data_IF_160436599920
#
_entry.id   IF_160436599920
#
_cell.length_a   1.000
_cell.length_b   1.000
_cell.length_c   1.000
_cell.angle_alpha   90.00
_cell.angle_beta   90.00
_cell.angle_gamma   90.00
#
_symmetry.space_group_name_H-M   'P 1'
#
loop_
_entity.id
_entity.type
_entity.pdbx_description
1 polymer ?
#
# COMPACT_ATOMS: atom_id res chain seq x y z
N UNK A 1 -2.88 14.39 35.24
CA UNK A 1 -3.76 14.09 33.93
C UNK A 1 -3.23 13.41 32.99
N UNK A 2 -3.99 12.65 32.40
CA UNK A 2 -3.49 11.37 31.68
C UNK A 2 -3.20 12.06 29.96
N UNK A 3 -1.83 11.57 29.37
CA UNK A 3 -1.92 12.16 28.50
C UNK A 3 -3.25 11.12 27.53
N UNK A 4 -3.71 12.88 26.46
CA UNK A 4 -4.61 12.59 25.63
C UNK A 4 -3.82 11.90 24.37
N UNK A 5 -4.28 10.50 23.51
CA UNK A 5 -3.96 9.59 22.94
C UNK A 5 -4.22 9.71 21.31
N UNK A 6 -3.34 9.55 20.93
CA UNK A 6 -3.42 9.96 19.44
C UNK A 6 -4.74 9.76 18.45
N UNK A 7 -5.16 10.73 17.62
CA UNK A 7 -6.09 10.51 17.30
C UNK A 7 -6.67 9.16 16.34
N UNK A 8 -6.03 8.85 15.75
CA UNK A 8 -6.12 7.66 14.57
C UNK A 8 -6.83 6.21 15.83
N UNK A 9 -7.54 5.66 15.10
CA UNK A 9 -8.05 4.59 15.66
C UNK A 9 -7.06 3.52 15.97
N UNK A 10 -6.73 2.89 17.59
CA UNK A 10 -5.43 2.44 17.92
C UNK A 10 -4.67 1.98 18.33
N UNK A 11 -4.11 3.99 17.83
CA UNK A 11 -2.90 4.23 18.63
C UNK A 11 -2.60 3.92 19.63
N UNK A 12 -1.76 3.86 20.51
CA UNK A 12 -1.65 4.18 22.06
C UNK A 12 -0.59 5.00 22.19
N UNK A 13 -0.35 5.56 20.94
CA UNK A 13 0.87 7.02 21.46
C UNK A 13 0.00 7.96 21.87
N UNK A 14 0.70 9.15 23.15
CA UNK A 14 0.18 9.83 23.32
C UNK A 14 0.20 10.53 21.55
N UNK A 15 -0.08 12.08 22.30
CA UNK A 15 -0.25 13.30 21.41
C UNK A 15 1.35 13.94 22.16
N UNK A 16 1.33 14.59 20.96
CA UNK A 16 2.63 16.14 21.04
C UNK A 16 2.64 17.08 20.98
N UNK A 17 2.62 17.73 22.12
CA UNK A 17 2.07 19.35 22.31
C UNK A 17 0.85 19.30 22.24
N UNK A 18 0.48 20.28 21.17
CA UNK A 18 -1.15 20.99 20.89
C UNK A 18 -1.67 19.90 19.94
N UNK A 19 -0.83 18.72 19.29
CA UNK A 19 -1.36 18.17 18.38
C UNK A 19 -2.59 16.97 18.44
N UNK A 20 -3.51 16.34 17.92
CA UNK A 20 -4.01 15.59 18.07
C UNK A 20 -3.42 14.44 17.83
N UNK A 21 -2.49 14.24 17.46
CA UNK A 21 -1.70 13.12 16.53
C UNK A 21 0.02 13.50 17.60
N UNK A 22 0.35 11.61 17.50
CA UNK A 22 1.42 11.11 17.95
C UNK A 22 2.66 11.89 16.76
N UNK A 23 3.73 11.65 17.49
CA UNK A 23 5.11 11.89 16.58
C UNK A 23 4.68 11.40 15.24
N UNK A 24 4.59 9.73 15.63
CA UNK A 24 4.52 9.23 14.17
C UNK A 24 3.65 8.76 12.86
N UNK A 25 2.11 9.70 13.56
CA UNK A 25 0.87 10.20 12.77
C UNK A 25 1.05 11.85 12.80
N UNK A 26 2.19 12.20 12.74
CA UNK A 26 1.73 13.62 12.74
C UNK A 26 1.40 14.06 10.89
N UNK A 27 2.45 13.31 10.14
CA UNK A 27 2.01 13.40 8.38
C UNK A 27 1.19 12.56 8.15
N UNK A 28 0.82 11.87 8.89
CA UNK A 28 -0.59 11.37 8.09
C UNK A 28 -2.01 12.27 8.62
N UNK A 29 -2.84 12.26 7.11
CA UNK A 29 -3.77 13.11 6.99
C UNK A 29 -4.82 11.98 7.76
N UNK A 30 -6.01 12.66 8.33
CA UNK A 30 -7.19 12.19 8.75
C UNK A 30 -7.85 12.29 7.51
N UNK A 31 -9.11 11.53 7.56
CA UNK A 31 -10.10 10.98 6.59
C UNK A 31 -11.01 12.63 6.47
N UNK A 32 -11.30 13.11 5.72
CA UNK A 32 -12.53 14.35 5.55
C UNK A 32 -13.52 14.39 6.25
N UNK A 33 -14.07 13.10 6.25
CA UNK A 33 -16.05 12.61 7.28
C UNK A 33 -15.36 12.87 8.67
N UNK A 34 -16.00 13.81 8.94
CA UNK A 34 -16.06 13.89 10.77
C UNK A 34 -16.46 12.65 11.43
N UNK A 35 -15.34 13.16 12.60
CA UNK A 35 -15.08 11.94 13.73
C UNK A 35 -14.48 10.93 13.29
N UNK A 36 -13.91 10.80 11.75
CA UNK A 36 -13.35 9.70 11.00
C UNK A 36 -11.92 9.66 11.16
N UNK A 37 -11.41 8.60 12.57
CA UNK A 37 -10.50 8.14 12.91
C UNK A 37 -9.67 7.62 11.54
N UNK A 38 -9.60 7.26 10.98
CA UNK A 38 -9.31 6.55 9.68
C UNK A 38 -7.95 7.58 9.30
N UNK A 39 -6.92 6.94 8.54
CA UNK A 39 -5.95 7.32 7.71
C UNK A 39 -6.46 7.37 6.06
N UNK A 40 -6.00 8.74 6.48
CA UNK A 40 -6.60 9.14 3.99
C UNK A 40 -5.55 8.04 3.24
N UNK A 41 -6.58 7.58 2.82
CA UNK A 41 -5.56 6.53 1.90
C UNK A 41 -5.91 7.30 0.45
N UNK A 42 -7.45 8.03 -0.26
CA UNK A 42 -7.15 9.16 -1.42
C UNK A 42 -8.04 9.58 -1.71
N UNK A 43 -7.56 11.24 -2.14
CA UNK A 43 -9.13 11.99 -1.89
C UNK A 43 -9.41 12.30 -0.92
N UNK A 44 -8.83 12.76 -0.18
CA UNK A 44 -8.91 13.24 1.35
C UNK A 44 -9.60 12.30 1.88
N UNK A 45 -9.84 10.59 1.74
CA UNK A 45 -11.08 9.53 2.05
C UNK A 45 -10.25 8.34 2.44
N UNK A 46 -11.11 7.74 3.68
CA UNK A 46 -10.36 6.86 3.79
C UNK A 46 -10.59 5.57 3.08
N UNK A 47 -10.29 3.88 3.14
CA UNK A 47 -11.04 3.22 2.40
C UNK A 47 -12.16 3.36 2.62
N UNK A 48 -13.25 3.18 4.31
CA UNK A 48 -14.19 3.02 4.34
C UNK A 48 -15.59 4.26 3.47
N UNK A 49 -14.68 5.25 3.59
CA UNK A 49 -15.37 6.36 2.76
C UNK A 49 -15.06 6.71 1.52
N UNK A 50 -14.96 6.00 0.86
CA UNK A 50 -14.49 6.23 -0.62
C UNK A 50 -13.62 6.05 -0.97
N UNK A 51 -12.45 6.36 -0.19
CA UNK A 51 -11.20 6.72 -0.53
C UNK A 51 -10.24 5.61 -1.95
N UNK A 52 -10.77 4.05 -1.69
CA UNK A 52 -10.76 3.48 -2.39
C UNK A 52 -11.93 2.92 -3.63
N UNK A 53 -11.70 2.51 -4.70
CA UNK A 53 -13.00 2.24 -5.68
C UNK A 53 -13.91 0.76 -4.83
N UNK A 54 -15.16 0.57 -5.26
CA UNK A 54 -15.99 -0.59 -4.84
C UNK A 54 -15.35 -1.49 -6.37
N UNK A 55 -16.14 -2.60 -6.11
CA UNK A 55 -16.34 -3.54 -7.36
C UNK A 55 -17.15 -3.09 -8.50
N UNK A 56 -16.70 -3.32 -9.69
CA UNK A 56 -18.31 -3.08 -10.60
C UNK A 56 -18.99 -3.84 -10.65
N UNK A 57 -18.40 -5.16 -10.34
CA UNK A 57 -19.81 -6.24 -10.48
C UNK A 57 -20.87 -6.53 -9.38
N UNK A 58 -21.96 -6.69 -10.23
CA UNK A 58 -23.41 -6.18 -9.94
C UNK A 58 -23.26 -6.56 -8.31
N UNK A 59 -24.51 -6.28 -7.71
CA UNK A 59 -24.25 -6.75 -6.12
C UNK A 59 -23.42 -6.85 -4.94
N UNK A 60 -21.95 -6.35 -5.30
CA UNK A 60 -20.56 -6.41 -4.94
C UNK A 60 -20.20 -5.18 -4.41
N UNK A 61 -20.37 -5.19 -2.96
CA UNK A 61 -19.71 -4.06 -1.57
C UNK A 61 -18.00 -4.29 -1.68
N UNK A 62 -17.73 -4.91 -2.15
CA UNK A 62 -16.21 -5.59 -2.10
C UNK A 62 -14.67 -4.41 -2.31
N UNK A 63 -14.35 -3.80 -2.11
CA UNK A 63 -12.85 -3.46 -2.42
C UNK A 63 -12.46 -3.96 -3.41
N UNK A 64 -12.28 -3.39 -4.57
CA UNK A 64 -11.48 -3.52 -6.01
C UNK A 64 -10.03 -4.07 -5.20
N UNK A 65 -9.26 -4.90 -6.11
CA UNK A 65 -7.68 -5.67 -5.93
C UNK A 65 -7.64 -5.42 -7.03
N UNK A 66 -7.93 -5.49 -8.41
CA UNK A 66 -7.62 -5.98 -9.84
C UNK A 66 -8.30 -5.19 -10.90
N UNK A 67 -8.25 -4.50 -11.68
CA UNK A 67 -8.97 -3.67 -12.57
C UNK A 67 -10.15 -2.50 -12.17
N UNK A 68 -11.19 -3.22 -11.85
CA UNK A 68 -12.38 -3.00 -11.71
C UNK A 68 -13.29 -3.51 -10.75
N UNK A 69 -12.74 -4.48 -10.45
CA UNK A 69 -12.88 -6.02 -9.74
C UNK A 69 -12.15 -6.40 -8.47
N UNK A 70 -13.38 -6.89 -7.74
CA UNK A 70 -12.74 -7.25 -6.39
C UNK A 70 -12.20 -8.59 -6.57
N UNK A 71 -10.79 -9.13 -5.57
CA UNK A 71 -10.55 -10.20 -5.51
C UNK A 71 -11.51 -11.81 -5.80
N UNK A 72 -12.75 -11.66 -5.69
CA UNK A 72 -13.78 -12.62 -5.83
C UNK A 72 -14.19 -12.77 -7.60
N UNK A 73 -14.05 -11.40 -8.30
CA UNK A 73 -14.80 -11.16 -9.45
C UNK A 73 -13.73 -11.13 -9.91
N UNK A 74 -12.29 -10.31 -10.19
CA UNK A 74 -11.41 -10.20 -10.41
C UNK A 74 -10.42 -11.02 -10.59
N UNK A 75 -10.81 -11.97 -9.93
CA UNK A 75 -9.85 -13.47 -10.34
C UNK A 75 -10.39 -14.54 -11.39
N UNK A 76 -10.01 -13.92 -12.73
CA UNK A 76 -10.68 -14.30 -13.74
C UNK A 76 -10.14 -16.03 -13.52
N UNK A 77 -11.60 -17.11 -13.61
CA UNK A 77 -11.59 -18.18 -14.36
C UNK A 77 -10.80 -18.89 -14.22
N UNK A 78 -9.32 -19.23 -13.86
CA UNK A 78 -8.00 -20.01 -14.05
C UNK A 78 -7.67 -20.42 -12.87
N UNK A 79 -8.23 -20.64 -11.79
CA UNK A 79 -7.79 -21.65 -10.91
C UNK A 79 -7.75 -22.75 -11.14
N UNK A 80 -7.22 -23.39 -12.06
CA UNK A 80 -7.00 -24.78 -12.04
C UNK A 80 -6.77 -25.61 -10.81
N UNK A 81 -7.72 -26.87 -10.58
CA UNK A 81 -7.44 -27.57 -9.49
C UNK A 81 -6.39 -28.17 -9.71
N UNK A 82 -5.80 -29.18 -8.91
CA UNK A 82 -4.47 -29.83 -8.63
C UNK A 82 -4.66 -30.81 -9.15
N UNK A 83 -3.67 -31.42 -9.94
CA UNK A 83 -3.63 -32.30 -10.73
C UNK A 83 -3.78 -33.62 -10.43
N UNK A 84 -3.13 -33.62 -9.08
CA UNK A 84 -3.14 -35.26 -8.43
C UNK A 84 -4.93 -35.52 -7.84
N UNK A 85 -4.88 -36.71 -8.27
CA UNK A 85 -6.57 -37.56 -8.12
C UNK A 85 -6.62 -37.63 -6.88
N UNK A 86 -8.11 -36.82 -6.93
CA UNK A 86 -8.77 -36.80 -5.31
C UNK A 86 -8.56 -35.75 -4.55
N UNK A 87 -7.90 -34.48 -5.29
CA UNK A 87 -7.08 -33.38 -4.43
C UNK A 87 -8.05 -32.54 -4.77
N UNK A 88 -9.12 -31.50 -4.21
CA UNK A 88 -10.06 -30.67 -4.29
C UNK A 88 -9.57 -29.49 -4.31
N UNK A 89 -7.91 -29.24 -4.03
CA UNK A 89 -7.36 -28.01 -3.79
C UNK A 89 -7.21 -27.36 -4.96
N UNK A 90 -6.99 -25.80 -5.12
CA UNK A 90 -6.38 -25.04 -6.07
C UNK A 90 -4.87 -25.32 -6.12
N UNK A 91 -4.93 -25.50 -8.30
CA UNK A 91 -2.94 -25.18 -7.88
C UNK A 91 -2.69 -23.88 -7.86
N UNK A 92 -1.45 -23.59 -7.19
CA UNK A 92 -0.72 -22.59 -6.83
C UNK A 92 0.37 -22.52 -8.41
N UNK A 93 1.53 -23.74 -8.60
CA UNK A 93 2.05 -23.27 -9.50
C UNK A 93 2.49 -24.53 -10.13
N UNK A 94 3.32 -25.26 -10.96
CA UNK A 94 2.92 -26.75 -11.70
C UNK A 94 1.92 -27.28 -11.61
N UNK A 95 0.80 -26.60 -11.94
CA UNK A 95 -0.75 -27.59 -11.68
C UNK A 95 -1.11 -28.58 -10.50
N UNK A 96 0.34 -28.03 -9.36
CA UNK A 96 -0.41 -28.73 -8.18
C UNK A 96 -0.59 -27.49 -7.40
N UNK A 97 -1.25 -28.19 -6.11
CA UNK A 97 -1.22 -27.08 -4.53
C UNK A 97 -0.75 -27.14 -4.15
N UNK A 98 -0.28 -26.60 -2.70
CA UNK A 98 0.99 -26.31 -1.70
C UNK A 98 1.52 -27.32 -1.16
N UNK A 99 0.40 -28.47 -0.85
CA UNK A 99 0.82 -29.76 -0.46
C UNK A 99 1.17 -30.54 -1.59
N UNK A 100 1.16 -30.63 -2.57
CA UNK A 100 1.29 -31.48 -3.68
C UNK A 100 2.38 -31.13 -4.58
N UNK A 101 3.45 -29.77 -3.90
CA UNK A 101 4.35 -29.21 -4.39
C UNK A 101 4.38 -27.96 -5.22
N UNK A 102 3.53 -27.49 -5.31
CA UNK A 102 2.37 -26.36 -6.10
C UNK A 102 3.50 -24.84 -5.35
N UNK A 103 4.14 -25.05 -4.09
CA UNK A 103 4.58 -23.98 -3.21
C UNK A 103 6.11 -24.49 -3.31
N UNK A 104 6.59 -23.16 -3.43
CA UNK A 104 8.49 -23.29 -3.39
C UNK A 104 8.69 -23.91 -2.18
N UNK A 105 9.44 -24.69 -1.72
CA UNK A 105 10.16 -25.39 -0.43
C UNK A 105 11.34 -24.49 0.09
N UNK A 106 11.82 -24.46 0.61
CA UNK A 106 13.10 -23.50 1.34
C UNK A 106 13.92 -24.27 0.50
N UNK A 107 15.25 -23.39 -0.08
CA UNK A 107 16.22 -23.18 -0.74
C UNK A 107 17.16 -23.93 0.41
N UNK A 108 17.31 -24.30 1.71
CA UNK A 108 18.33 -24.66 2.55
C UNK A 108 17.60 -26.18 2.22
N UNK A 109 18.72 -27.23 2.05
CA UNK A 109 18.61 -28.04 1.63
C UNK A 109 17.93 -29.26 2.95
N UNK A 110 18.62 -28.85 3.90
CA UNK A 110 17.98 -29.81 5.18
C UNK A 110 16.35 -29.23 6.16
N UNK A 111 15.48 -28.30 4.71
CA UNK A 111 14.26 -27.89 5.02
C UNK A 111 13.31 -28.20 4.00
N UNK A 112 12.36 -28.49 4.76
CA UNK A 112 11.31 -28.87 3.86
C UNK A 112 10.14 -28.31 3.94
N UNK A 113 10.23 -27.07 4.71
CA UNK A 113 9.43 -26.33 4.84
C UNK A 113 8.87 -25.22 4.02
N UNK A 114 7.80 -24.35 3.62
CA UNK A 114 7.37 -23.47 2.83
C UNK A 114 7.94 -22.13 2.57
N UNK A 115 9.12 -21.62 1.20
CA UNK A 115 9.02 -20.76 1.54
C UNK A 115 8.34 -19.42 1.06
N UNK A 116 8.53 -18.36 2.01
CA UNK A 116 7.70 -17.15 2.11
C UNK A 116 8.36 -15.84 1.09
N UNK A 117 9.32 -16.01 1.54
CA UNK A 117 10.41 -14.99 0.79
C UNK A 117 12.23 -15.27 -0.01
N UNK A 118 12.37 -14.80 -1.19
CA UNK A 118 13.44 -14.65 -1.35
C UNK A 118 13.69 -16.55 -1.57
N UNK A 119 12.66 -17.54 -1.38
CA UNK A 119 12.89 -19.13 -1.93
C UNK A 119 13.47 -19.69 -0.38
N UNK A 120 13.49 -18.84 0.67
CA UNK A 120 13.32 -19.56 2.32
C UNK A 120 11.64 -19.54 3.22
N UNK A 121 11.84 -19.79 4.16
CA UNK A 121 10.67 -20.27 5.14
C UNK A 121 10.95 -18.84 5.66
N UNK A 122 9.99 -18.99 6.94
CA UNK A 122 10.29 -17.86 7.95
C UNK A 122 11.73 -17.62 8.65
N UNK A 123 11.94 -19.05 9.17
CA UNK A 123 13.17 -19.24 9.74
C UNK A 123 14.47 -19.10 9.38
N UNK A 124 14.34 -19.47 8.28
CA UNK A 124 14.98 -19.01 7.24
C UNK A 124 15.42 -17.88 6.04
N UNK A 125 14.38 -16.94 6.29
CA UNK A 125 14.76 -15.78 5.65
C UNK A 125 15.30 -15.25 6.52
N UNK A 126 16.39 -14.55 6.03
CA UNK A 126 17.36 -13.75 6.50
C UNK A 126 16.77 -12.91 6.93
N UNK A 127 16.54 -12.08 8.19
CA UNK A 127 16.01 -10.80 8.58
C UNK A 127 16.63 -9.79 8.05
N UNK A 128 18.39 -9.87 8.58
CA UNK A 128 19.19 -8.75 8.00
C UNK A 128 20.63 -9.61 8.36
N UNK A 129 21.03 -10.76 8.27
CA UNK A 129 22.24 -11.35 8.02
C UNK A 129 22.81 -13.02 7.24
N UNK A 130 23.68 -11.92 5.96
CA UNK A 130 23.83 -12.76 5.25
C UNK A 130 25.65 -12.11 5.29
N UNK A 131 25.91 -11.41 6.12
CA UNK A 131 27.14 -10.93 6.26
C UNK A 131 28.30 -11.69 7.44
N UNK A 132 27.86 -12.41 8.36
CA UNK A 132 28.22 -12.57 10.05
C UNK A 132 29.17 -13.94 9.97
N UNK A 133 28.60 -15.23 9.09
CA UNK A 133 29.10 -16.41 9.19
C UNK A 133 28.82 -17.01 8.45
N UNK A 134 29.97 -17.25 8.07
CA UNK A 134 30.62 -18.22 6.93
C UNK A 134 30.32 -19.73 6.78
N UNK A 135 29.23 -19.87 7.65
CA UNK A 135 28.62 -21.48 7.77
C UNK A 135 28.15 -22.47 7.05
N UNK A 136 27.76 -21.37 5.53
CA UNK A 136 27.79 -22.43 4.42
C UNK A 136 28.21 -21.60 3.16
N UNK A 137 28.75 -22.42 2.46
CA UNK A 137 29.06 -21.60 0.93
C UNK A 137 28.11 -21.46 -0.24
N UNK A 138 28.29 -19.95 -0.07
CA UNK A 138 27.45 -19.65 -1.99
C UNK A 138 27.30 -20.19 -2.69
N UNK A 139 26.04 -21.04 -3.05
CA UNK A 139 25.95 -21.77 -3.95
C UNK A 139 26.29 -21.07 -5.36
N UNK A 140 27.04 -21.72 -6.36
CA UNK A 140 27.85 -21.06 -7.25
C UNK A 140 26.96 -20.67 -8.47
N UNK A 141 25.86 -20.20 -8.28
CA UNK A 141 25.05 -19.61 -9.00
C UNK A 141 24.99 -18.17 -8.80
N UNK A 142 25.16 -17.73 -7.76
CA UNK A 142 25.13 -16.41 -7.60
C UNK A 142 26.97 -15.77 -7.82
N UNK A 143 27.74 -16.32 -8.34
CA UNK A 143 28.82 -15.92 -8.90
C UNK A 143 29.18 -15.41 -10.59
N UNK A 144 28.04 -14.79 -10.77
CA UNK A 144 28.06 -14.13 -11.91
C UNK A 144 28.09 -12.58 -11.56
N UNK A 145 29.16 -12.09 -11.75
CA UNK A 145 29.79 -10.63 -11.97
C UNK A 145 28.82 -9.71 -11.42
N UNK A 146 29.05 -9.06 -10.07
CA UNK A 146 28.61 -7.31 -9.80
C UNK A 146 29.65 -6.73 -8.78
N UNK A 147 31.25 -6.64 -9.46
CA UNK A 147 32.19 -6.12 -8.70
C UNK A 147 33.12 -5.63 -9.72
N UNK A 148 33.05 -4.17 -10.28
CA UNK A 148 33.69 -3.32 -9.24
C UNK A 148 33.31 -1.86 -9.08
N UNK A 149 32.24 -1.57 -8.10
CA UNK A 149 32.35 -0.12 -7.31
C UNK A 149 33.99 -0.11 -6.98
N UNK A 150 34.75 0.74 -7.47
CA UNK A 150 36.36 1.10 -6.67
C UNK A 150 35.77 3.04 -6.89
N UNK A 151 35.93 3.30 -5.41
CA UNK A 151 36.14 4.98 -5.05
C UNK A 151 36.65 5.63 -5.29
N UNK A 152 36.44 6.37 -6.32
CA UNK A 152 37.31 7.36 -7.02
C UNK A 152 36.79 8.62 -6.36
N UNK A 153 37.89 9.43 -5.52
CA UNK A 153 37.94 10.76 -5.06
C UNK A 153 37.41 11.69 -5.90
N UNK A 154 36.36 12.66 -5.58
CA UNK A 154 35.90 13.50 -6.21
C UNK A 154 36.65 14.60 -6.47
N UNK A 155 37.67 15.06 -7.60
CA UNK A 155 38.10 16.40 -8.05
C UNK A 155 36.56 17.05 -8.52
N UNK A 156 36.58 18.55 -8.46
CA UNK A 156 36.17 19.36 -8.83
C UNK A 156 35.90 19.60 -10.23
N UNK A 157 34.75 19.43 -10.80
CA UNK A 157 34.22 19.66 -12.27
C UNK A 157 32.74 20.49 -12.37
N UNK A 158 33.33 21.69 -13.68
CA UNK A 158 31.88 22.84 -14.14
C UNK A 158 30.37 21.82 -13.71
N UNK A 159 29.73 22.78 -13.87
CA UNK A 159 28.28 22.92 -14.01
C UNK A 159 27.68 22.52 -15.02
N UNK A 160 27.17 21.69 -15.27
CA UNK A 160 26.36 21.32 -16.63
C UNK A 160 25.05 22.32 -16.86
N UNK A 161 24.79 22.03 -18.12
CA UNK A 161 24.15 23.55 -18.31
C UNK A 161 22.55 23.35 -18.11
N UNK A 162 21.94 24.34 -17.54
CA UNK A 162 20.30 24.11 -17.06
C UNK A 162 19.58 24.49 -18.38
N UNK A 163 18.75 23.12 -18.50
CA UNK A 163 17.20 23.37 -18.95
C UNK A 163 16.12 24.17 -18.60
N UNK A 164 15.66 24.90 -19.55
CA UNK A 164 14.45 25.72 -18.77
C UNK A 164 13.60 24.62 -18.79
N UNK A 165 12.86 24.31 -18.06
CA UNK A 165 11.10 23.78 -18.09
C UNK A 165 10.43 24.62 -19.24
N UNK A 166 9.55 23.55 -20.04
CA UNK A 166 8.82 24.14 -20.56
C UNK A 166 7.60 24.93 -19.94
N UNK A 167 7.41 26.28 -20.43
CA UNK A 167 5.89 27.35 -19.91
C UNK A 167 4.53 26.60 -19.95
N UNK A 168 3.94 26.19 -18.96
CA UNK A 168 2.56 26.07 -19.17
C UNK A 168 2.11 27.68 -18.81
N UNK A 169 0.97 27.73 -19.91
CA UNK A 169 0.27 28.91 -19.63
C UNK A 169 -0.94 28.72 -19.30
N UNK A 170 -1.16 29.02 -17.95
CA UNK A 170 -2.62 29.14 -17.00
C UNK A 170 -3.77 29.93 -17.84
N UNK A 171 -4.54 29.59 -18.81
CA UNK A 171 -5.78 30.24 -19.02
C UNK A 171 -6.07 30.09 -17.89
N UNK A 172 -6.54 31.32 -17.16
CA UNK A 172 -7.52 31.92 -16.34
C UNK A 172 -8.45 32.40 -16.60
N UNK A 173 -9.71 31.13 -16.42
CA UNK A 173 -11.61 31.51 -17.27
C UNK A 173 -11.69 33.09 -16.55
N UNK A 174 -12.17 33.86 -16.81
CA UNK A 174 -13.10 35.08 -16.09
C UNK A 174 -14.03 34.70 -15.14
N UNK A 175 -13.89 35.28 -14.03
CA UNK A 175 -14.85 34.93 -13.05
C UNK A 175 -16.35 35.54 -13.33
N UNK A 176 -17.23 34.63 -13.82
CA UNK A 176 -18.44 35.01 -13.53
C UNK A 176 -19.13 35.67 -12.50
N UNK A 177 -19.30 36.66 -11.72
CA UNK A 177 -20.10 36.95 -11.20
C UNK A 177 -21.66 36.52 -10.73
N UNK A 178 -21.56 35.33 -10.29
CA UNK A 178 -22.85 34.89 -9.31
C UNK A 178 -23.40 36.05 -7.75
N UNK A 179 -23.89 37.06 -8.61
CA UNK A 179 -24.49 38.24 -7.26
C UNK A 179 -25.85 37.25 -6.78
N UNK A 180 -25.66 36.54 -6.02
CA UNK A 180 -27.16 35.95 -5.42
C UNK A 180 -27.07 36.82 -4.39
N UNK A 181 -27.99 38.14 -4.09
CA UNK A 181 -27.97 39.06 -2.95
C UNK A 181 -28.93 38.23 -1.69
N UNK A 182 -27.87 39.74 -0.34
CA UNK A 182 -27.99 39.16 0.74
C UNK A 182 -29.46 39.38 0.95
N UNK A 183 -30.94 38.91 0.83
CA UNK A 183 -32.53 39.05 1.27
C UNK A 183 -32.80 37.99 0.57
N UNK A 184 -33.15 36.80 1.96
CA UNK A 184 -34.80 36.00 2.25
C UNK A 184 -34.04 34.60 2.77
N UNK A 185 -33.59 35.17 4.10
CA UNK A 185 -33.55 34.37 5.53
C UNK A 185 -33.73 35.32 6.71
N UNK A 186 -34.88 35.89 6.68
CA UNK A 186 -35.86 36.38 7.54
C UNK A 186 -37.41 36.23 7.32
N UNK A 187 -38.07 35.25 8.03
CA UNK A 187 -39.11 35.59 9.03
C UNK A 187 -39.80 34.03 9.36
N UNK A 188 -39.40 33.71 10.97
CA UNK A 188 -40.03 32.79 11.52
C UNK A 188 -41.88 33.29 11.74
N UNK A 189 -42.76 32.40 11.77
CA UNK A 189 -43.84 32.16 12.57
C UNK A 189 -44.79 30.71 12.23
N UNK A 190 -44.91 29.95 13.08
CA UNK A 190 -46.31 29.48 13.87
C UNK A 190 -47.20 29.30 13.11
N UNK A 191 -48.21 27.93 13.10
CA UNK A 191 -48.89 27.11 14.00
C UNK A 191 -49.43 26.05 13.33
N UNK A 192 -49.43 25.43 14.27
CA UNK A 192 -50.26 24.20 14.26
C UNK A 192 -51.20 23.63 13.03
N UNK A 193 -51.40 22.13 13.09
CA UNK A 193 -51.87 21.34 13.61
C UNK A 193 -51.89 19.91 13.24
#
# INVERSE_FOLDING_TARGET
MLPLKCYFKGCPRPTTGDSIKCKFHNLRSICLVEDCRNQVFARNLCVRHGGKKTCCHDDCNENVRIGDLCGKHGAGTTRKPCIEPGCGKFAQSKKRCSAHGGGQRCKLDTCTAHARKGGYCTRHTPRQWWEESNVYPKPSFMLADRRSRVSVSFASASSPPQKQPPQWKVHVLPSSQNKLSLATILNPTVYEV
#
